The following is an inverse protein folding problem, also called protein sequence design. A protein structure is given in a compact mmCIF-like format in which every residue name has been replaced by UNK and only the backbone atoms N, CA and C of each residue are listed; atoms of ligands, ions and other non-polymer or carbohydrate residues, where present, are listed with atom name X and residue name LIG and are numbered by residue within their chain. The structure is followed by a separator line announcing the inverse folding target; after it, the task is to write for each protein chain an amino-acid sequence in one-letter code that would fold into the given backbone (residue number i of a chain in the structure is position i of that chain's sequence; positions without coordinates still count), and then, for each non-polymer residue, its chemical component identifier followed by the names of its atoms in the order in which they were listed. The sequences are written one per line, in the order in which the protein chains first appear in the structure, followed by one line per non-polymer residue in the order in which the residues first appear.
data_IF_154979139060
#
_entry.id   IF_154979139060
#
_cell.length_a   1.000
_cell.length_b   1.000
_cell.length_c   1.000
_cell.angle_alpha   90.00
_cell.angle_beta   90.00
_cell.angle_gamma   90.00
#
_symmetry.space_group_name_H-M   'P 1'
#
loop_
_entity.id
_entity.type
_entity.pdbx_description
1 polymer ?
#
# COMPACT_ATOMS: atom_id res chain seq x y z
N UNK A 1 -31.33 40.99 -17.91
CA UNK A 1 -31.03 40.14 -16.83
C UNK A 1 -31.37 38.46 -17.32
N UNK A 2 -30.36 37.97 -17.44
CA UNK A 2 -30.39 36.40 -17.86
C UNK A 2 -29.99 35.86 -16.59
N UNK A 3 -30.52 34.91 -15.86
CA UNK A 3 -30.30 34.42 -14.55
C UNK A 3 -29.45 33.30 -14.80
N UNK A 4 -27.91 33.86 -13.93
CA UNK A 4 -26.86 32.39 -13.77
C UNK A 4 -27.48 31.64 -13.55
N UNK A 5 -27.93 30.28 -14.09
CA UNK A 5 -28.30 29.06 -13.31
C UNK A 5 -27.15 28.60 -13.19
N UNK A 6 -26.55 28.85 -11.87
CA UNK A 6 -25.86 27.36 -11.40
C UNK A 6 -26.28 26.26 -10.83
N UNK A 7 -26.40 25.34 -11.77
CA UNK A 7 -26.12 23.74 -11.22
C UNK A 7 -25.55 23.36 -10.07
N UNK A 8 -26.15 22.75 -9.44
CA UNK A 8 -24.82 21.95 -8.12
C UNK A 8 -24.68 21.05 -8.63
N UNK A 9 -22.85 21.21 -8.52
CA UNK A 9 -22.05 20.48 -9.44
C UNK A 9 -22.39 18.87 -9.01
N UNK A 10 -22.47 18.52 -10.20
CA UNK A 10 -22.50 16.59 -10.15
C UNK A 10 -21.43 16.14 -9.53
N UNK A 11 -21.16 15.66 -8.17
CA UNK A 11 -19.93 15.06 -7.45
C UNK A 11 -20.30 13.47 -7.70
N UNK A 12 -18.73 12.78 -8.07
CA UNK A 12 -18.98 11.89 -8.22
C UNK A 12 -18.89 11.16 -7.20
N UNK A 13 -18.96 9.34 -7.48
CA UNK A 13 -18.91 8.56 -5.69
C UNK A 13 -17.79 8.27 -6.12
N UNK A 14 -16.50 8.79 -6.21
CA UNK A 14 -15.19 8.26 -6.31
C UNK A 14 -14.79 8.24 -4.51
N UNK A 15 -13.87 7.97 -4.35
CA UNK A 15 -13.17 7.84 -3.07
C UNK A 15 -12.51 9.12 -2.72
N UNK A 16 -12.65 10.28 -1.77
CA UNK A 16 -12.56 11.57 -1.69
C UNK A 16 -11.09 11.55 -0.69
N UNK A 17 -10.47 12.48 -1.58
CA UNK A 17 -9.13 12.28 -0.40
C UNK A 17 -9.01 13.72 0.29
N UNK A 18 -9.97 14.96 0.28
CA UNK A 18 -10.88 15.55 0.99
C UNK A 18 -11.55 14.86 2.46
N UNK A 19 -11.42 14.89 3.35
CA UNK A 19 -12.17 14.85 4.61
C UNK A 19 -13.82 15.53 4.67
N UNK A 20 -15.05 15.13 3.61
CA UNK A 20 -16.52 15.63 3.66
C UNK A 20 -17.17 14.93 4.80
N UNK A 21 -16.20 13.54 5.29
CA UNK A 21 -17.38 12.75 6.07
C UNK A 21 -16.76 13.03 7.30
N UNK A 22 -16.03 13.11 8.03
CA UNK A 22 -15.66 14.00 9.25
C UNK A 22 -14.65 12.43 10.02
N UNK A 23 -14.09 11.73 8.90
CA UNK A 23 -13.04 10.68 9.35
C UNK A 23 -11.95 11.09 9.69
N UNK A 24 -11.66 12.69 10.07
CA UNK A 24 -10.04 12.69 10.34
C UNK A 24 -10.00 12.25 12.31
N UNK A 25 -10.74 12.62 12.86
CA UNK A 25 -10.23 11.17 13.98
C UNK A 25 -10.06 10.03 14.30
N UNK A 26 -10.76 9.38 13.13
CA UNK A 26 -10.33 7.82 12.97
C UNK A 26 -9.10 7.66 12.32
N UNK A 27 -8.75 8.50 11.14
CA UNK A 27 -7.62 8.31 10.54
C UNK A 27 -6.91 8.87 11.10
N UNK A 28 -6.66 9.95 12.49
CA UNK A 28 -5.09 10.06 13.15
C UNK A 28 -4.81 9.11 14.23
N UNK A 29 -6.11 8.77 14.96
CA UNK A 29 -5.81 7.72 15.88
C UNK A 29 -5.64 6.02 15.10
N UNK A 30 -6.08 5.74 13.84
CA UNK A 30 -5.40 4.93 12.94
C UNK A 30 -3.92 5.12 12.54
N UNK A 31 -3.39 6.22 12.16
CA UNK A 31 -2.22 6.76 11.91
C UNK A 31 -1.28 6.31 13.13
N UNK A 32 -1.75 6.75 14.09
CA UNK A 32 -1.06 6.83 15.33
C UNK A 32 -0.49 5.27 15.65
N UNK A 33 -1.55 4.38 15.74
CA UNK A 33 -1.17 2.90 15.81
C UNK A 33 -0.41 2.33 15.17
N UNK A 34 -0.36 2.48 13.03
CA UNK A 34 0.38 2.71 12.49
C UNK A 34 1.54 2.67 12.23
N UNK A 35 2.27 3.51 12.84
CA UNK A 35 3.31 4.62 13.08
C UNK A 35 4.02 4.51 14.54
N UNK A 36 3.38 4.17 15.87
CA UNK A 36 3.71 4.03 16.76
C UNK A 36 5.12 2.57 16.61
N UNK A 37 6.31 2.99 17.31
CA UNK A 37 7.62 2.34 17.73
C UNK A 37 7.38 1.21 17.97
N UNK A 38 6.36 0.85 18.62
CA UNK A 38 6.11 -0.21 20.01
C UNK A 38 4.59 -0.57 19.34
N UNK A 39 4.23 -0.65 18.13
CA UNK A 39 3.37 -1.50 17.22
C UNK A 39 4.18 -2.60 16.74
N UNK A 40 3.60 -4.01 17.11
CA UNK A 40 4.37 -5.49 16.56
C UNK A 40 3.61 -5.75 15.53
N UNK A 41 4.02 -6.30 14.61
CA UNK A 41 3.46 -6.76 13.04
C UNK A 41 4.22 -8.49 13.81
N UNK A 42 3.13 -9.49 12.97
CA UNK A 42 1.63 -9.40 11.74
C UNK A 42 0.62 -8.23 12.25
N UNK A 43 0.23 -7.21 11.73
CA UNK A 43 -1.43 -6.37 12.50
C UNK A 43 -1.90 -6.25 10.78
N UNK A 44 -3.36 -6.76 11.76
CA UNK A 44 -4.63 -6.78 10.44
C UNK A 44 -5.70 -5.81 11.30
N UNK A 45 -6.08 -4.63 10.54
CA UNK A 45 -7.10 -3.92 10.64
C UNK A 45 -8.08 -4.34 9.59
N UNK A 46 -9.56 -4.39 10.48
CA UNK A 46 -11.02 -4.40 9.45
C UNK A 46 -11.65 -3.43 9.55
N UNK A 47 -12.21 -2.73 8.29
CA UNK A 47 -12.90 -1.32 8.60
C UNK A 47 -13.95 -2.19 8.22
N UNK A 48 -15.59 -2.26 9.38
CA UNK A 48 -16.71 -2.63 8.76
C UNK A 48 -17.68 -1.41 8.68
N UNK A 49 -18.51 -1.44 7.64
CA UNK A 49 -19.62 -0.17 7.49
C UNK A 49 -20.53 -0.90 6.62
N UNK A 50 -21.71 0.15 6.44
CA UNK A 50 -22.73 -0.05 5.40
C UNK A 50 -22.32 0.68 4.11
N UNK A 51 -22.27 -0.36 2.63
CA UNK A 51 -22.05 0.24 1.02
C UNK A 51 -22.22 1.44 1.35
N UNK A 52 -21.87 2.48 0.30
CA UNK A 52 -21.77 3.99 0.51
C UNK A 52 -21.41 4.66 1.72
N UNK A 53 -21.05 3.57 2.70
CA UNK A 53 -20.64 4.85 4.10
C UNK A 53 -18.98 5.31 4.00
N UNK A 54 -18.23 5.71 2.44
CA UNK A 54 -17.22 6.17 2.65
C UNK A 54 -15.65 5.01 2.97
N UNK A 55 -16.06 4.42 3.25
CA UNK A 55 -14.95 3.44 4.08
C UNK A 55 -13.73 3.63 2.82
N UNK A 56 -13.43 3.44 1.54
CA UNK A 56 -12.25 3.73 0.44
C UNK A 56 -11.81 5.05 0.48
N UNK A 57 -12.70 5.57 1.50
CA UNK A 57 -12.40 7.47 1.48
C UNK A 57 -11.57 7.28 2.64
N UNK A 58 -11.68 6.74 3.81
CA UNK A 58 -11.31 6.18 4.67
C UNK A 58 -10.25 6.12 4.51
N UNK A 59 -9.74 4.81 4.10
CA UNK A 59 -8.54 3.89 3.60
C UNK A 59 -7.59 5.05 2.94
N UNK A 60 -8.06 5.78 1.72
CA UNK A 60 -7.25 6.93 1.33
C UNK A 60 -6.77 7.91 1.86
N UNK A 61 -7.32 8.37 2.68
CA UNK A 61 -7.13 9.54 3.66
C UNK A 61 -6.38 9.21 4.76
N UNK A 62 -6.06 8.00 4.88
CA UNK A 62 -5.25 6.84 5.74
C UNK A 62 -3.78 6.79 5.25
N UNK A 63 -4.19 6.16 3.87
CA UNK A 63 -2.95 6.03 2.96
C UNK A 63 -2.27 7.42 3.45
N UNK A 64 -2.33 8.46 2.95
CA UNK A 64 -1.95 9.67 2.48
C UNK A 64 -1.49 10.28 3.76
N UNK A 65 -1.92 9.73 5.05
CA UNK A 65 -1.88 9.88 6.16
C UNK A 65 -0.05 9.49 6.79
N UNK A 66 -0.33 7.88 6.41
CA UNK A 66 1.17 6.98 6.79
C UNK A 66 1.99 7.57 5.59
N UNK A 67 1.92 7.75 4.30
CA UNK A 67 2.51 8.27 3.65
C UNK A 67 3.24 9.51 3.75
N UNK A 68 3.10 10.15 4.03
CA UNK A 68 3.30 11.80 4.79
C UNK A 68 4.30 11.77 5.78
N UNK A 69 4.35 10.44 6.39
CA UNK A 69 4.82 10.11 7.21
C UNK A 69 4.52 10.97 8.70
N UNK A 70 3.51 11.10 8.97
CA UNK A 70 3.01 11.86 10.20
C UNK A 70 3.47 13.39 10.44
N UNK A 71 4.63 13.60 10.64
CA UNK A 71 5.29 15.35 10.60
C UNK A 71 5.77 15.70 9.50
N UNK A 72 5.11 16.92 9.79
CA UNK A 72 6.29 17.67 8.29
C UNK A 72 7.04 17.60 8.21
N UNK A 73 8.02 17.33 6.86
CA UNK A 73 9.47 17.66 6.61
C UNK A 73 10.09 16.49 6.84
N UNK A 74 9.20 14.89 7.21
CA UNK A 74 10.42 13.83 6.91
C UNK A 74 9.88 12.77 5.95
N UNK A 75 10.74 12.27 5.34
CA UNK A 75 10.11 11.15 4.19
C UNK A 75 9.40 10.41 4.61
N UNK A 76 8.38 9.95 4.57
CA UNK A 76 7.90 8.96 5.05
C UNK A 76 8.22 7.53 4.83
N UNK A 77 8.92 6.61 5.85
CA UNK A 77 9.55 5.40 5.65
C UNK A 77 8.22 4.07 5.30
N UNK A 78 6.99 4.39 5.18
CA UNK A 78 6.17 3.87 5.31
C UNK A 78 5.91 3.97 3.80
N UNK A 79 5.58 2.61 2.82
CA UNK A 79 4.93 2.52 1.67
C UNK A 79 3.47 1.74 1.95
N UNK A 80 2.46 2.21 1.14
CA UNK A 80 1.48 1.58 1.28
C UNK A 80 0.81 1.29 -0.30
N UNK A 81 0.18 -0.32 -0.26
CA UNK A 81 -0.29 -0.55 -1.45
C UNK A 81 -1.59 -1.25 -1.71
N UNK A 82 -2.28 -0.93 -2.85
CA UNK A 82 -3.90 -1.32 -2.93
C UNK A 82 -3.78 -2.68 -3.81
N UNK A 83 -4.82 -3.67 -3.17
CA UNK A 83 -5.11 -4.67 -3.53
C UNK A 83 -6.41 -4.91 -3.70
N UNK A 84 -7.06 -4.88 -4.57
CA UNK A 84 -8.71 -5.50 -4.68
C UNK A 84 -8.39 -6.81 -5.15
N UNK A 85 -8.93 -7.51 -3.93
CA UNK A 85 -8.85 -8.69 -4.03
C UNK A 85 -10.46 -9.57 -5.13
N UNK A 86 -11.20 -8.55 -5.04
CA UNK A 86 -12.82 -8.75 -6.31
C UNK A 86 -12.00 -8.62 -7.15
N UNK A 87 -11.00 -8.68 -7.86
CA UNK A 87 -10.44 -8.58 -9.46
C UNK A 87 -9.65 -9.81 -9.73
N UNK A 88 -9.49 -10.79 -8.99
CA UNK A 88 -8.82 -11.84 -8.58
C UNK A 88 -9.66 -13.18 -7.75
N UNK A 89 -10.82 -13.06 -8.18
CA UNK A 89 -11.39 -13.84 -7.51
C UNK A 89 -12.23 -15.36 -7.83
N UNK A 90 -11.63 -15.17 -9.53
CA UNK A 90 -11.41 -16.49 -10.29
C UNK A 90 -10.36 -17.07 -10.40
N UNK A 91 -9.17 -16.57 -9.54
CA UNK A 91 -8.07 -17.06 -9.81
C UNK A 91 -7.82 -18.16 -8.47
N UNK A 92 -7.09 -19.37 -8.90
CA UNK A 92 -6.59 -20.56 -8.30
C UNK A 92 -5.73 -19.93 -7.29
N UNK A 93 -4.73 -18.57 -7.54
CA UNK A 93 -3.88 -18.42 -6.62
C UNK A 93 -4.00 -16.56 -6.39
N UNK A 94 -4.65 -16.40 -5.16
CA UNK A 94 -4.83 -14.95 -4.86
C UNK A 94 -3.89 -14.27 -4.30
N UNK A 95 -2.86 -15.22 -3.78
CA UNK A 95 -1.42 -14.68 -3.15
C UNK A 95 -0.70 -14.63 -4.09
N UNK A 96 -0.58 -15.40 -5.32
CA UNK A 96 0.01 -14.52 -6.69
C UNK A 96 -0.11 -13.07 -7.11
N UNK A 97 -1.56 -12.92 -7.07
CA UNK A 97 -2.16 -11.76 -7.21
C UNK A 97 -1.41 -10.60 -6.75
N UNK A 98 -1.73 -11.11 -5.33
CA UNK A 98 -0.87 -9.68 -3.99
C UNK A 98 0.40 -9.86 -4.16
N UNK A 99 1.45 -11.03 -4.33
CA UNK A 99 2.80 -10.74 -4.57
C UNK A 99 3.15 -9.78 -5.86
N UNK A 100 2.97 -10.11 -6.72
CA UNK A 100 2.84 -9.49 -8.19
C UNK A 100 2.45 -7.99 -7.91
N UNK A 101 1.36 -7.88 -7.66
CA UNK A 101 0.99 -6.06 -6.66
C UNK A 101 2.41 -5.86 -5.92
N UNK A 102 2.71 -6.36 -5.02
CA UNK A 102 3.80 -6.03 -4.53
C UNK A 102 4.78 -5.46 -4.94
N UNK A 103 5.36 -6.93 -6.05
CA UNK A 103 6.46 -6.58 -6.53
C UNK A 103 6.40 -5.51 -7.85
N UNK A 104 5.30 -5.10 -8.25
CA UNK A 104 5.30 -4.29 -9.01
C UNK A 104 5.66 -2.80 -8.41
N UNK A 105 5.05 -3.11 -7.49
CA UNK A 105 5.31 -1.76 -6.45
C UNK A 105 6.35 -1.43 -6.28
N UNK A 106 7.07 -2.12 -5.28
CA UNK A 106 8.96 -2.11 -5.42
C UNK A 106 9.53 -1.56 -6.61
N UNK A 107 9.12 -2.39 -7.74
CA UNK A 107 9.87 -1.51 -9.05
C UNK A 107 9.69 -0.20 -9.31
N UNK A 108 8.40 0.25 -8.75
CA UNK A 108 8.34 1.66 -9.06
C UNK A 108 9.11 2.72 -8.32
N UNK A 109 9.32 1.76 -6.81
CA UNK A 109 9.87 2.66 -5.56
C UNK A 109 11.60 2.65 -6.26
N UNK A 110 12.20 1.41 -6.52
CA UNK A 110 13.37 1.70 -6.89
C UNK A 110 13.80 2.63 -8.42
N UNK A 111 12.64 2.98 -8.85
CA UNK A 111 12.81 3.88 -10.64
C UNK A 111 12.45 5.37 -9.78
N UNK A 112 11.76 5.35 -8.73
CA UNK A 112 11.58 6.88 -7.61
C UNK A 112 12.70 7.03 -6.55
N UNK A 113 13.06 5.97 -6.40
CA UNK A 113 13.94 6.63 -4.97
C UNK A 113 15.20 5.46 -5.20
N UNK A 114 16.07 5.05 -6.19
CA UNK A 114 17.13 4.26 -5.96
C UNK A 114 17.92 4.14 -5.06
N UNK A 115 18.39 3.23 -4.77
CA UNK A 115 19.37 2.90 -3.88
C UNK A 115 20.65 3.72 -3.92
N UNK A 116 21.14 4.43 -2.88
CA UNK A 116 22.57 4.78 -2.74
C UNK A 116 23.96 3.74 -3.63
N UNK A 117 24.02 4.58 -4.09
CA UNK A 117 25.53 3.80 -5.19
C UNK A 117 26.24 3.78 -4.03
N UNK A 118 27.05 2.53 -4.00
CA UNK A 118 28.35 1.87 -2.98
C UNK A 118 29.34 3.09 -2.72
N UNK A 119 30.06 3.19 -1.65
CA UNK A 119 30.78 4.14 -1.45
C UNK A 119 31.89 3.34 -2.43
N UNK A 120 33.23 4.75 -3.07
CA UNK A 120 34.32 4.28 -3.43
C UNK A 120 34.86 3.01 -3.32
N UNK A 121 35.47 1.83 -3.04
CA UNK A 121 36.08 1.11 -2.39
C UNK A 121 35.30 0.07 -1.28
N UNK A 122 34.01 0.57 -1.26
CA UNK A 122 32.84 -0.45 -0.74
C UNK A 122 32.70 -1.51 -2.09
N UNK A 123 32.61 -3.50 -1.65
CA UNK A 123 31.79 -3.27 -2.41
C UNK A 123 30.44 -3.42 -2.80
N UNK A 124 29.94 -3.71 -3.84
CA UNK A 124 28.59 -3.47 -4.40
C UNK A 124 27.52 -4.62 -3.45
N UNK A 125 26.66 -4.12 -3.37
CA UNK A 125 25.78 -5.42 -2.32
C UNK A 125 25.70 -6.34 -3.61
N UNK A 126 25.69 -7.65 -3.38
CA UNK A 126 25.14 -8.73 -4.48
C UNK A 126 24.11 -9.74 -3.44
N UNK A 127 22.92 -9.89 -4.01
CA UNK A 127 22.35 -9.57 -5.09
C UNK A 127 21.95 -7.89 -5.24
N UNK A 128 21.97 -7.07 -6.53
CA UNK A 128 21.18 -6.23 -6.14
C UNK A 128 20.20 -5.86 -5.96
N UNK A 129 19.24 -4.76 -5.63
CA UNK A 129 18.12 -4.26 -5.29
C UNK A 129 16.94 -5.23 -7.26
N UNK A 130 17.53 -4.75 -7.94
CA UNK A 130 17.09 -5.29 -9.28
C UNK A 130 17.09 -6.87 -9.34
N UNK A 131 18.61 -7.25 -9.37
CA UNK A 131 18.57 -8.58 -9.25
C UNK A 131 17.63 -9.83 -8.27
N UNK A 132 17.24 -8.95 -6.90
CA UNK A 132 16.71 -9.99 -6.35
C UNK A 132 15.17 -9.32 -6.47
N UNK A 133 14.48 -8.53 -6.98
CA UNK A 133 13.35 -8.59 -7.82
C UNK A 133 12.78 -9.51 -8.56
N UNK A 134 13.98 -9.35 -9.45
CA UNK A 134 13.85 -10.60 -10.69
C UNK A 134 13.78 -12.34 -10.51
N UNK A 135 14.99 -12.20 -8.78
CA UNK A 135 14.63 -13.59 -8.37
C UNK A 135 12.98 -13.63 -7.97
N UNK A 136 12.60 -13.00 -6.79
CA UNK A 136 11.78 -12.91 -6.51
C UNK A 136 10.11 -13.21 -7.70
N UNK A 137 10.35 -12.51 -8.88
CA UNK A 137 8.93 -12.75 -9.75
C UNK A 137 9.53 -13.92 -10.40
N UNK A 138 10.69 -14.68 -10.79
CA UNK A 138 11.20 -15.72 -11.27
C UNK A 138 10.26 -17.21 -10.17
N UNK A 139 10.38 -17.07 -8.58
CA UNK A 139 10.36 -17.58 -7.83
C UNK A 139 8.42 -18.18 -7.58
N UNK A 140 8.24 -16.95 -8.08
CA UNK A 140 6.75 -16.92 -7.63
C UNK A 140 5.81 -18.31 -9.05
N UNK A 141 7.02 -18.45 -10.25
CA UNK A 141 6.47 -19.16 -11.42
C UNK A 141 6.77 -20.28 -11.23
N UNK A 142 7.69 -20.90 -10.32
CA UNK A 142 8.41 -21.78 -9.56
C UNK A 142 7.30 -22.84 -9.14
N UNK A 143 7.16 -23.86 -9.67
CA UNK A 143 6.42 -25.10 -8.19
C UNK A 143 7.45 -25.06 -7.28
N UNK A 144 7.03 -24.56 -5.89
CA UNK A 144 7.76 -25.07 -4.76
C UNK A 144 7.33 -26.21 -4.45
N UNK A 145 8.15 -27.36 -4.97
CA UNK A 145 7.93 -29.03 -4.12
C UNK A 145 8.16 -28.67 -2.68
N UNK A 146 6.77 -27.87 -1.51
CA UNK A 146 6.86 -28.32 -0.54
C UNK A 146 7.44 -29.62 -0.47
N UNK A 147 8.62 -29.91 0.59
CA UNK A 147 8.52 -30.88 1.71
C UNK A 147 8.42 -31.01 3.13
N UNK A 148 7.84 -31.06 3.61
CA UNK A 148 7.25 -31.12 4.84
C UNK A 148 8.65 -31.98 6.12
N UNK A 149 9.72 -30.56 6.19
CA UNK A 149 10.28 -30.87 7.36
C UNK A 149 9.81 -30.79 8.58
N UNK A 150 9.09 -32.02 9.10
CA UNK A 150 8.45 -31.79 10.69
C UNK A 150 7.83 -33.16 11.06
N UNK A 151 8.39 -34.05 11.35
CA UNK A 151 7.90 -34.78 12.44
C UNK A 151 8.94 -35.03 13.24
N UNK A 152 9.12 -34.48 14.33
CA UNK A 152 9.80 -35.26 15.45
C UNK A 152 9.27 -35.16 16.98
#
# INVERSE_FOLDING_TARGET
MTADQSYPPILDDLPAPEDRLGFQPYVLALSDILLAPDTHTPLTLGLFGRWGSGKTSLMLQLQRTVEAGGKPGQASRYRTVWFNAWKYNQEDALWRALLLVLLDDLEHLLEEDPPAKPKKGEPAPSPTAEELLDLLREALYHETAWSEQGER
#
